data_IF_793290791854
#
_entry.id   IF_793290791854
#
_cell.length_a   1.000
_cell.length_b   1.000
_cell.length_c   1.000
_cell.angle_alpha   90.00
_cell.angle_beta   90.00
_cell.angle_gamma   90.00
#
_symmetry.space_group_name_H-M   'P 1'
#
loop_
_entity.id
_entity.type
_entity.pdbx_description
1 polymer ?
#
# COMPACT_ATOMS: atom_id res chain seq x y z
N UNK A 1 41.17 33.31 35.67
CA UNK A 1 41.25 31.66 35.38
C UNK A 1 39.92 31.01 35.44
N UNK A 2 39.09 31.47 36.19
CA UNK A 2 37.47 30.34 36.52
C UNK A 2 36.55 31.60 35.18
N UNK A 3 36.63 32.28 34.64
CA UNK A 3 35.58 32.80 33.77
C UNK A 3 36.00 31.64 32.66
N UNK A 4 37.29 31.84 32.18
CA UNK A 4 37.41 31.56 30.62
C UNK A 4 37.06 29.57 31.00
N UNK A 5 37.69 28.81 32.36
CA UNK A 5 36.74 27.49 32.09
C UNK A 5 35.81 27.56 32.20
N UNK A 6 34.66 28.32 32.73
CA UNK A 6 33.43 28.81 32.64
C UNK A 6 33.00 28.74 31.33
N UNK A 7 33.52 29.41 30.24
CA UNK A 7 33.37 29.79 28.48
C UNK A 7 33.35 28.23 28.01
N UNK A 8 34.86 27.64 28.64
CA UNK A 8 34.71 25.90 27.91
C UNK A 8 34.02 25.50 27.86
N UNK A 9 33.78 25.39 29.53
CA UNK A 9 32.27 23.75 30.02
C UNK A 9 31.20 24.51 29.12
N UNK A 10 30.64 25.44 29.54
CA UNK A 10 29.79 26.10 28.15
C UNK A 10 29.64 25.42 27.08
N UNK A 11 31.00 25.92 25.90
CA UNK A 11 30.72 25.66 24.77
C UNK A 11 30.99 23.87 24.30
N UNK A 12 31.41 23.32 25.43
CA UNK A 12 31.43 21.82 25.58
C UNK A 12 29.79 21.34 26.23
N UNK A 13 29.47 22.19 26.71
CA UNK A 13 27.63 21.55 26.81
C UNK A 13 26.93 21.61 25.30
N UNK A 14 27.25 22.73 24.77
CA UNK A 14 26.52 23.48 23.52
C UNK A 14 27.09 22.25 22.47
N UNK A 15 27.86 21.57 22.34
CA UNK A 15 28.76 20.61 21.32
C UNK A 15 28.09 19.41 21.83
N UNK A 16 28.23 18.83 22.91
CA UNK A 16 27.14 18.20 22.93
C UNK A 16 25.48 17.78 22.98
N UNK A 17 25.58 19.02 23.07
CA UNK A 17 23.72 18.96 22.88
C UNK A 17 23.71 19.00 21.25
N UNK A 18 23.78 19.67 20.35
CA UNK A 18 24.49 19.68 19.26
C UNK A 18 24.51 18.52 18.80
N UNK A 19 25.44 17.17 18.85
CA UNK A 19 25.99 16.29 18.60
C UNK A 19 24.62 15.40 18.68
N UNK A 20 23.84 15.19 19.92
CA UNK A 20 22.73 14.33 20.29
C UNK A 20 22.05 14.97 18.89
N UNK A 21 21.47 15.98 18.98
CA UNK A 21 20.63 16.83 17.90
C UNK A 21 20.63 16.44 16.59
N UNK A 22 21.58 16.43 16.60
CA UNK A 22 22.06 15.81 14.60
C UNK A 22 21.78 14.15 14.68
N UNK A 23 22.68 13.76 15.68
CA UNK A 23 22.71 11.96 15.78
C UNK A 23 21.56 11.31 16.39
N UNK A 24 20.91 12.04 16.89
CA UNK A 24 19.37 11.60 17.21
C UNK A 24 18.68 10.83 16.48
N UNK A 25 17.38 9.86 16.55
CA UNK A 25 16.29 9.33 15.88
C UNK A 25 15.80 10.11 14.70
N UNK A 26 15.94 11.16 15.11
CA UNK A 26 15.13 12.22 14.07
C UNK A 26 16.24 13.42 13.15
N UNK A 27 17.59 13.09 13.79
CA UNK A 27 18.45 14.40 13.28
C UNK A 27 19.03 14.02 12.11
N UNK A 28 19.48 14.80 11.55
CA UNK A 28 20.06 14.72 9.67
C UNK A 28 21.23 14.28 9.73
N UNK A 29 21.97 13.69 10.25
CA UNK A 29 23.36 12.98 10.64
C UNK A 29 22.86 11.80 11.30
N UNK A 30 21.58 10.59 11.52
CA UNK A 30 20.98 9.83 12.05
C UNK A 30 21.67 8.70 11.16
N UNK A 31 22.38 7.74 11.79
CA UNK A 31 22.89 6.75 11.22
C UNK A 31 22.22 5.87 10.09
N UNK A 32 22.23 5.60 8.91
CA UNK A 32 21.42 5.12 7.70
C UNK A 32 21.52 3.26 8.22
N UNK A 33 22.42 3.02 9.08
CA UNK A 33 22.66 1.48 9.08
C UNK A 33 21.69 1.31 10.50
N UNK A 34 20.82 1.61 10.89
CA UNK A 34 19.76 1.68 12.17
C UNK A 34 18.91 0.51 11.67
N UNK A 35 19.09 -0.48 12.54
CA UNK A 35 18.01 -1.98 11.74
C UNK A 35 17.02 -1.50 11.88
N UNK A 36 16.31 -1.81 10.57
CA UNK A 36 14.93 -1.15 10.19
C UNK A 36 13.94 -1.75 11.47
N UNK A 37 12.95 -1.10 12.45
CA UNK A 37 11.84 -1.83 12.83
C UNK A 37 10.73 -2.06 12.16
N UNK A 38 10.62 -3.66 11.97
CA UNK A 38 9.37 -3.81 11.33
C UNK A 38 8.25 -3.82 12.78
N UNK A 39 6.75 -3.16 12.68
CA UNK A 39 6.01 -3.21 13.49
C UNK A 39 5.26 -4.50 12.70
N UNK A 40 3.79 -5.06 13.85
CA UNK A 40 2.77 -5.57 13.49
C UNK A 40 2.05 -5.30 14.40
N UNK A 41 0.52 -5.28 14.24
CA UNK A 41 -0.34 -5.48 14.89
C UNK A 41 -0.42 -6.84 15.95
N UNK A 42 -0.16 -6.64 16.92
CA UNK A 42 -0.75 -7.56 18.04
C UNK A 42 -2.21 -7.95 18.34
N UNK A 43 -2.67 -9.20 18.25
CA UNK A 43 -4.26 -9.28 18.95
C UNK A 43 -4.06 -9.05 20.04
N UNK A 44 -3.58 -8.64 20.69
CA UNK A 44 -3.68 -8.58 22.60
C UNK A 44 -4.58 -6.35 22.07
N UNK A 45 -5.54 -6.15 22.90
CA UNK A 45 -5.95 -4.68 22.84
C UNK A 45 -5.98 -3.93 23.56
N UNK A 46 -5.72 -2.31 23.37
CA UNK A 46 -5.65 -1.93 24.85
C UNK A 46 -7.09 -1.83 25.35
N UNK A 47 -7.85 -2.50 26.32
CA UNK A 47 -9.21 -2.39 26.78
C UNK A 47 -9.57 -0.56 26.89
N UNK A 48 -8.93 0.20 27.65
CA UNK A 48 -8.53 1.61 27.61
C UNK A 48 -9.22 2.58 26.42
N UNK A 49 -8.41 2.09 25.01
CA UNK A 49 -8.29 2.47 23.92
C UNK A 49 -8.68 1.97 22.52
N UNK A 50 -9.56 0.79 22.92
CA UNK A 50 -10.10 -0.23 22.12
C UNK A 50 -9.24 0.23 20.73
N UNK A 51 -7.85 0.12 20.84
CA UNK A 51 -6.94 -0.40 19.64
C UNK A 51 -5.95 -1.16 20.12
N UNK A 52 -5.87 -1.82 19.23
CA UNK A 52 -4.86 -3.13 18.89
C UNK A 52 -3.24 -2.42 19.18
N UNK A 53 -2.73 -3.15 20.20
CA UNK A 53 -1.03 -2.79 20.62
C UNK A 53 0.02 -2.92 19.35
N UNK A 54 0.66 -1.54 18.68
CA UNK A 54 1.30 -1.66 17.97
C UNK A 54 2.89 -3.06 18.50
N UNK A 55 3.79 -3.55 18.48
CA UNK A 55 4.50 -5.13 18.68
C UNK A 55 5.34 -5.05 17.58
N UNK A 56 6.53 -5.16 17.84
CA UNK A 56 7.99 -5.46 17.00
C UNK A 56 7.80 -6.95 16.20
N UNK A 57 7.66 -6.84 14.78
CA UNK A 57 7.76 -7.80 13.57
C UNK A 57 9.13 -8.53 13.37
N UNK A 58 9.69 -9.58 14.67
CA UNK A 58 10.45 -10.13 14.07
C UNK A 58 10.26 -11.31 12.68
N UNK A 59 9.34 -11.76 12.15
CA UNK A 59 9.67 -12.35 11.07
C UNK A 59 8.94 -11.09 9.91
N UNK A 60 9.56 -10.85 9.70
CA UNK A 60 8.93 -9.29 8.48
C UNK A 60 9.16 -10.42 7.14
N UNK A 61 8.40 -10.57 6.16
CA UNK A 61 9.00 -10.77 5.34
C UNK A 61 8.47 -9.24 4.23
N UNK A 62 9.44 -9.23 3.11
CA UNK A 62 8.78 -8.04 2.06
C UNK A 62 7.92 -8.81 0.91
N UNK A 63 7.91 -9.86 0.91
CA UNK A 63 7.11 -10.27 -0.06
C UNK A 63 7.47 -10.23 -1.74
N UNK A 64 9.13 -9.52 -1.67
CA UNK A 64 9.01 -8.69 -3.28
C UNK A 64 8.98 -10.17 -4.14
N UNK A 65 9.54 -11.47 -3.77
CA UNK A 65 9.23 -12.83 -4.24
C UNK A 65 7.99 -12.98 -4.78
N UNK A 66 6.89 -12.66 -4.45
CA UNK A 66 5.45 -13.01 -4.75
C UNK A 66 4.96 -11.84 -5.36
N UNK A 67 4.97 -10.17 -4.92
CA UNK A 67 5.31 -9.41 -6.22
C UNK A 67 5.87 -9.74 -7.59
N UNK A 68 7.05 -10.49 -7.53
CA UNK A 68 7.50 -10.46 -8.53
C UNK A 68 6.93 -11.37 -9.76
N UNK A 69 6.34 -12.33 -8.93
CA UNK A 69 5.63 -13.76 -9.90
C UNK A 69 3.97 -12.49 -10.28
N UNK A 70 3.42 -12.43 -9.41
CA UNK A 70 2.28 -11.78 -9.66
C UNK A 70 2.68 -10.67 -10.62
N UNK A 71 3.21 -10.01 -10.52
CA UNK A 71 3.97 -8.39 -11.88
C UNK A 71 4.70 -9.35 -13.19
N UNK A 72 4.93 -10.15 -12.95
CA UNK A 72 6.00 -11.19 -14.00
C UNK A 72 7.33 -10.39 -14.37
N UNK A 73 7.58 -10.14 -13.30
CA UNK A 73 8.73 -9.23 -13.31
C UNK A 73 10.02 -10.58 -13.02
N UNK A 74 10.91 -11.00 -13.42
CA UNK A 74 11.60 -11.86 -13.75
C UNK A 74 11.27 -13.55 -14.99
N UNK A 75 10.31 -12.91 -15.48
CA UNK A 75 9.73 -13.73 -16.74
C UNK A 75 10.90 -13.81 -18.23
N UNK A 76 11.75 -12.51 -18.22
CA UNK A 76 12.55 -11.85 -19.12
C UNK A 76 13.69 -12.30 -18.77
N UNK A 77 13.80 -13.65 -18.99
CA UNK A 77 14.88 -14.32 -18.79
C UNK A 77 14.94 -15.42 -19.90
N UNK A 78 15.34 -15.16 -21.08
CA UNK A 78 16.14 -16.23 -22.02
C UNK A 78 15.09 -17.71 -22.54
N UNK A 79 14.31 -17.84 -23.05
CA UNK A 79 12.95 -18.70 -23.64
C UNK A 79 11.86 -18.33 -24.20
N UNK A 80 12.15 -16.70 -25.43
CA UNK A 80 11.17 -16.36 -25.78
C UNK A 80 11.19 -17.18 -27.25
N UNK A 81 11.23 -18.28 -27.04
CA UNK A 81 11.24 -19.65 -27.59
C UNK A 81 9.87 -20.56 -27.42
N UNK A 82 9.71 -21.16 -26.28
CA UNK A 82 9.03 -21.42 -25.57
C UNK A 82 7.65 -21.20 -25.08
N UNK A 83 7.44 -19.94 -25.01
CA UNK A 83 5.72 -19.55 -25.16
C UNK A 83 4.85 -19.09 -26.15
N UNK A 84 5.63 -19.17 -27.32
CA UNK A 84 4.74 -19.10 -28.59
C UNK A 84 4.04 -20.68 -28.95
N UNK A 85 4.39 -21.83 -28.54
CA UNK A 85 4.08 -23.14 -27.99
C UNK A 85 2.71 -23.53 -27.70
N UNK A 86 2.75 -23.15 -26.51
CA UNK A 86 1.80 -22.93 -25.31
C UNK A 86 0.60 -22.10 -25.98
N UNK A 87 0.86 -20.78 -26.53
CA UNK A 87 -0.26 -19.87 -27.13
C UNK A 87 -0.79 -21.12 -28.48
N UNK A 88 -0.32 -22.14 -28.95
CA UNK A 88 -0.97 -22.99 -30.31
C UNK A 88 -2.25 -23.26 -29.30
N UNK A 89 -2.47 -23.85 -28.50
CA UNK A 89 -3.70 -24.58 -27.75
C UNK A 89 -4.60 -23.39 -27.73
N UNK A 90 -4.27 -22.55 -27.63
CA UNK A 90 -5.34 -20.70 -27.74
C UNK A 90 -5.83 -20.54 -29.15
N UNK A 91 -5.34 -21.47 -30.04
CA UNK A 91 -6.32 -21.65 -31.11
C UNK A 91 -7.44 -22.41 -31.31
N UNK A 92 -7.77 -23.00 -30.56
CA UNK A 92 -9.24 -23.76 -30.36
C UNK A 92 -9.66 -23.06 -29.79
N UNK A 93 -9.65 -21.98 -28.64
CA UNK A 93 -9.79 -20.76 -28.25
C UNK A 93 -10.48 -19.64 -29.12
N UNK A 94 -10.45 -19.69 -30.63
CA UNK A 94 -10.28 -18.73 -31.77
C UNK A 94 -12.16 -19.19 -32.10
N UNK A 95 -13.11 -18.71 -31.37
CA UNK A 95 -14.60 -18.67 -31.42
C UNK A 95 -14.48 -18.42 -33.28
N UNK A 96 -14.86 -19.66 -34.03
CA UNK A 96 -15.24 -19.29 -35.40
C UNK A 96 -16.42 -18.90 -35.45
N UNK A 97 -16.68 -17.79 -36.71
CA UNK A 97 -17.54 -16.82 -36.59
C UNK A 97 -19.40 -17.77 -36.68
N UNK A 98 -19.29 -18.70 -36.66
CA UNK A 98 -19.90 -19.46 -36.97
C UNK A 98 -20.72 -20.43 -35.59
N UNK A 99 -19.96 -20.06 -34.51
CA UNK A 99 -19.95 -20.34 -32.97
C UNK A 99 -20.52 -18.64 -32.33
N UNK A 100 -20.86 -17.66 -32.91
CA UNK A 100 -21.17 -16.68 -32.01
C UNK A 100 -22.33 -16.35 -32.86
N UNK A 101 -22.77 -17.13 -33.69
CA UNK A 101 -24.11 -16.88 -33.88
C UNK A 101 -25.28 -17.25 -33.45
N UNK A 102 -24.80 -18.08 -32.63
CA UNK A 102 -25.80 -18.64 -31.59
C UNK A 102 -25.49 -17.70 -29.46
N UNK A 103 -24.82 -16.85 -29.94
CA UNK A 103 -24.44 -16.30 -28.34
C UNK A 103 -25.23 -15.01 -28.49
N UNK A 104 -26.09 -14.50 -29.85
CA UNK A 104 -26.66 -12.84 -30.15
C UNK A 104 -28.03 -13.26 -29.67
N UNK A 105 -28.02 -12.53 -28.81
CA UNK A 105 -29.71 -12.43 -27.98
C UNK A 105 -30.39 -10.98 -29.59
N UNK A 106 -31.43 -11.69 -29.24
CA UNK A 106 -32.37 -10.89 -30.46
C UNK A 106 -32.87 -9.25 -29.73
N UNK A 107 -33.02 -9.18 -30.96
CA UNK A 107 -33.40 -7.10 -30.24
C UNK A 107 -34.92 -7.12 -29.18
N UNK A 108 -35.77 -7.94 -29.26
CA UNK A 108 -36.56 -8.32 -28.43
C UNK A 108 -36.14 -8.58 -27.06
N UNK A 109 -34.80 -9.45 -26.77
CA UNK A 109 -34.75 -9.96 -25.74
C UNK A 109 -33.61 -8.77 -24.89
N UNK A 110 -32.88 -7.68 -25.87
CA UNK A 110 -32.30 -6.82 -25.28
C UNK A 110 -33.38 -5.72 -25.15
N UNK A 111 -34.22 -5.80 -25.59
CA UNK A 111 -35.42 -4.89 -25.10
C UNK A 111 -36.05 -5.60 -23.53
N UNK A 112 -36.43 -6.66 -23.43
CA UNK A 112 -36.37 -6.81 -21.96
C UNK A 112 -35.25 -6.84 -20.67
N UNK A 113 -34.05 -7.12 -21.62
CA UNK A 113 -33.18 -6.51 -20.53
C UNK A 113 -32.84 -4.91 -20.19
N UNK A 114 -33.60 -4.36 -20.85
CA UNK A 114 -33.37 -2.77 -20.54
C UNK A 114 -34.51 -2.58 -20.01
N UNK A 115 -35.54 -2.87 -20.71
CA UNK A 115 -37.08 -2.66 -19.96
C UNK A 115 -36.68 -3.22 -18.37
N UNK A 116 -36.31 -4.35 -17.82
CA UNK A 116 -35.83 -4.74 -16.38
C UNK A 116 -35.12 -3.90 -15.73
N UNK A 117 -33.81 -3.49 -16.35
CA UNK A 117 -33.04 -2.49 -15.53
C UNK A 117 -33.40 -1.06 -15.51
N UNK A 118 -34.70 -0.40 -16.21
CA UNK A 118 -35.49 0.19 -16.22
C UNK A 118 -36.74 0.16 -14.42
N UNK A 119 -36.64 -0.61 -14.24
CA UNK A 119 -36.72 -0.92 -12.75
C UNK A 119 -36.62 -1.51 -11.61
N UNK A 120 -35.06 -0.98 -11.59
CA UNK A 120 -34.42 -0.59 -10.13
C UNK A 120 -34.73 1.07 -9.75
N UNK A 121 -35.67 0.11 -8.29
CA UNK A 121 -36.37 1.16 -7.74
C UNK A 121 -35.03 2.16 -7.10
N UNK A 122 -35.72 3.86 -8.01
CA UNK A 122 -35.18 4.74 -7.45
C UNK A 122 -34.46 4.60 -6.02
N UNK A 123 -33.23 4.37 -5.96
CA UNK A 123 -32.36 4.53 -4.80
C UNK A 123 -32.09 5.89 -4.30
N UNK A 124 -33.21 6.10 -3.68
CA UNK A 124 -33.53 8.38 -3.35
C UNK A 124 -32.30 7.82 -2.44
N UNK A 125 -30.98 7.33 -2.00
CA UNK A 125 -30.03 7.79 -1.09
C UNK A 125 -29.60 9.14 -1.89
N UNK A 126 -29.66 10.09 -1.42
CA UNK A 126 -28.69 11.23 -1.56
C UNK A 126 -27.52 10.83 -0.69
N UNK A 127 -26.93 10.07 -1.12
CA UNK A 127 -25.42 10.19 -0.45
C UNK A 127 -24.23 10.93 -0.79
N UNK A 128 -24.04 12.18 -0.11
CA UNK A 128 -23.47 13.32 -0.49
C UNK A 128 -22.09 13.05 -0.34
N UNK A 129 -21.50 12.91 -1.75
CA UNK A 129 -19.92 12.26 -1.79
C UNK A 129 -19.09 12.88 -1.15
N UNK A 130 -18.60 13.01 0.05
CA UNK A 130 -17.83 13.96 0.65
C UNK A 130 -16.48 13.66 0.11
N UNK A 131 -15.45 14.28 -0.02
CA UNK A 131 -14.29 13.55 -0.65
C UNK A 131 -13.06 14.26 0.26
N UNK A 132 -13.46 15.55 1.27
CA UNK A 132 -12.46 16.09 2.10
C UNK A 132 -12.97 16.56 3.14
N UNK A 133 -12.16 16.16 4.30
CA UNK A 133 -12.88 16.73 5.55
C UNK A 133 -11.70 17.29 6.43
N UNK A 134 -12.54 18.60 6.88
CA UNK A 134 -10.96 19.51 7.68
C UNK A 134 -10.69 18.67 9.11
N UNK A 135 -9.71 18.49 8.94
CA UNK A 135 -9.18 18.04 9.91
C UNK A 135 -7.62 19.13 10.95
N UNK A 136 -7.97 18.99 12.21
CA UNK A 136 -7.49 20.32 13.03
C UNK A 136 -6.15 19.34 14.18
N UNK A 137 -5.26 19.05 14.04
CA UNK A 137 -4.04 18.53 14.51
C UNK A 137 -4.11 18.91 15.95
N UNK A 138 -4.75 17.70 16.98
CA UNK A 138 -4.80 18.16 18.84
C UNK A 138 -3.13 17.90 19.10
N UNK A 139 -2.46 18.91 19.02
CA UNK A 139 -1.50 19.18 19.75
C UNK A 139 -1.17 19.60 21.15
N UNK A 140 -0.66 18.19 21.66
CA UNK A 140 -1.10 18.56 23.58
C UNK A 140 0.29 18.97 23.83
N UNK A 141 0.95 19.54 24.36
CA UNK A 141 2.21 20.33 24.52
C UNK A 141 2.58 19.32 26.03
#
# INVERSE_FOLDING_TARGET
MAQQKNQQLFSLRQWRATKRFFNGEGGAWKDKHQQVVHWKLSNQENFQRMKVKLTQNYNFDSHINASHLRDNVGSIDSGTSLCLEELKGVKEALVSKENIADDTLGDEEWSAISASSANIEEYTGREKLVISADCELIWKA
#
